data_IF_040432938811
#
_entry.id   IF_040432938811
#
_cell.length_a   1.000
_cell.length_b   1.000
_cell.length_c   1.000
_cell.angle_alpha   90.00
_cell.angle_beta   90.00
_cell.angle_gamma   90.00
#
_symmetry.space_group_name_H-M   'P 1'
#
loop_
_entity.id
_entity.type
_entity.pdbx_description
1 polymer ?
#
# COMPACT_ATOMS: atom_id res chain seq x y z
N UNK A 1 -40.47 28.22 1.57
CA UNK A 1 -40.17 27.18 2.68
C UNK A 1 -39.81 26.29 2.58
N UNK A 2 -38.77 25.54 3.25
CA UNK A 2 -37.79 24.35 3.27
C UNK A 2 -38.14 23.43 2.63
N UNK A 3 -36.56 22.72 2.32
CA UNK A 3 -35.32 22.57 2.47
C UNK A 3 -34.61 21.70 1.94
N UNK A 4 -33.52 21.47 1.38
CA UNK A 4 -32.90 20.32 -0.03
C UNK A 4 -31.58 19.97 0.52
N UNK A 5 -32.85 18.44 1.69
CA UNK A 5 -31.82 17.73 2.38
C UNK A 5 -31.07 16.62 1.10
N UNK A 6 -29.49 17.32 0.68
CA UNK A 6 -28.67 16.54 0.97
C UNK A 6 -29.05 14.47 0.65
N UNK A 7 -28.62 14.07 -0.42
CA UNK A 7 -28.05 13.03 -0.67
C UNK A 7 -26.67 12.86 -1.27
N UNK A 8 -25.97 12.98 -0.75
CA UNK A 8 -24.55 12.86 -1.68
C UNK A 8 -24.47 11.71 -1.72
N UNK A 9 -24.57 10.46 -2.74
CA UNK A 9 -24.43 9.63 -3.17
C UNK A 9 -22.81 9.05 -2.76
N UNK A 10 -22.84 8.36 -1.45
CA UNK A 10 -20.91 8.01 -0.99
C UNK A 10 -21.19 7.13 -2.16
N UNK A 11 -20.56 6.62 -2.85
CA UNK A 11 -20.09 5.65 -3.73
C UNK A 11 -19.82 4.22 -2.93
N UNK A 12 -20.93 3.35 -2.77
CA UNK A 12 -21.09 2.21 -2.43
C UNK A 12 -19.80 1.65 -3.40
N UNK A 13 -18.36 1.59 -2.49
CA UNK A 13 -17.29 0.50 -3.19
C UNK A 13 -16.76 0.07 -2.11
N UNK A 14 -17.71 -0.17 -0.58
CA UNK A 14 -17.62 -1.90 -1.35
C UNK A 14 -16.37 -2.58 -0.99
N UNK A 15 -16.51 -3.19 0.18
CA UNK A 15 -15.41 -3.47 1.05
C UNK A 15 -14.79 -5.35 0.89
N UNK A 16 -14.15 -5.41 -0.77
CA UNK A 16 -13.91 -6.14 -1.34
C UNK A 16 -13.00 -6.52 -2.16
N UNK A 17 -12.07 -5.51 -1.94
CA UNK A 17 -10.88 -5.43 -2.59
C UNK A 17 -9.49 -5.22 -1.77
N UNK A 18 -9.29 -5.88 -1.02
CA UNK A 18 -8.19 -6.68 -0.54
C UNK A 18 -7.07 -6.59 -1.45
N UNK A 19 -6.75 -5.15 -2.06
CA UNK A 19 -6.30 -5.20 -3.90
C UNK A 19 -6.51 -4.09 -4.42
N UNK A 20 -7.23 -3.04 -3.83
CA UNK A 20 -8.09 -2.11 -4.54
C UNK A 20 -7.05 -0.32 -4.06
N UNK A 21 -6.50 -0.69 -3.26
CA UNK A 21 -6.10 0.66 -2.81
C UNK A 21 -4.23 0.50 -3.19
N UNK A 22 -3.69 -0.65 -2.61
CA UNK A 22 -2.35 -1.56 -2.70
C UNK A 22 -2.21 -1.60 -4.48
N UNK A 23 -3.30 -2.00 -4.96
CA UNK A 23 -3.18 -2.39 -6.64
C UNK A 23 -1.51 -2.96 -6.92
N UNK A 24 -1.14 -4.47 -6.27
CA UNK A 24 -0.25 -4.61 -6.38
C UNK A 24 0.29 -5.36 -7.83
N UNK A 25 -0.64 -5.82 -8.59
CA UNK A 25 -0.72 -6.42 -9.35
C UNK A 25 -0.23 -5.41 -10.63
N UNK A 26 -1.04 -4.03 -9.98
CA UNK A 26 -0.95 -3.07 -11.13
C UNK A 26 0.32 -2.66 -10.98
N UNK A 27 0.79 -2.24 -10.07
CA UNK A 27 2.55 -1.72 -9.49
C UNK A 27 3.53 -2.74 -10.52
N UNK A 28 3.30 -4.16 -9.76
CA UNK A 28 4.33 -5.08 -10.46
C UNK A 28 4.01 -5.01 -12.09
N UNK A 29 3.55 -4.96 -12.86
CA UNK A 29 2.72 -4.80 -14.10
C UNK A 29 4.08 -3.18 -14.45
N UNK A 30 3.32 -1.98 -13.64
CA UNK A 30 4.06 -0.65 -14.14
C UNK A 30 5.90 -1.44 -13.88
N UNK A 31 6.41 -1.87 -12.51
CA UNK A 31 7.59 -2.31 -12.78
C UNK A 31 8.04 -2.76 -13.78
N UNK A 32 7.50 -3.37 -14.07
CA UNK A 32 7.76 -4.19 -15.53
C UNK A 32 7.96 -3.62 -16.89
N UNK A 33 6.81 -2.44 -16.55
CA UNK A 33 6.84 -2.04 -17.96
C UNK A 33 8.08 -0.50 -17.80
N UNK A 34 8.11 -0.50 -16.75
CA UNK A 34 9.41 0.31 -16.79
C UNK A 34 10.72 0.10 -16.81
N UNK A 35 11.01 -1.56 -16.33
CA UNK A 35 12.43 -2.16 -16.50
C UNK A 35 12.56 -2.56 -17.95
N UNK A 36 11.23 -2.82 -19.01
CA UNK A 36 11.44 -2.96 -20.08
C UNK A 36 11.81 -1.41 -21.15
N UNK A 37 11.18 -0.01 -20.89
CA UNK A 37 11.53 0.95 -21.16
C UNK A 37 13.19 1.25 -20.55
N UNK A 38 13.55 0.68 -19.58
CA UNK A 38 15.50 1.75 -19.11
C UNK A 38 16.07 0.35 -19.88
N UNK A 39 15.76 -1.08 -20.55
CA UNK A 39 16.26 -1.56 -21.91
C UNK A 39 16.50 -1.19 -23.29
N UNK A 40 15.56 0.22 -23.72
CA UNK A 40 15.33 0.61 -25.13
C UNK A 40 17.19 1.34 -25.31
N UNK A 41 17.09 1.00 -26.66
CA UNK A 41 18.35 1.81 -26.89
C UNK A 41 17.74 3.39 -27.01
N UNK A 42 19.22 4.11 -26.71
CA UNK A 42 18.97 5.49 -26.55
C UNK A 42 17.93 5.85 -24.97
N UNK A 43 17.96 5.13 -24.44
CA UNK A 43 17.07 5.31 -22.84
C UNK A 43 18.12 6.58 -22.18
N UNK A 44 19.32 6.44 -22.22
CA UNK A 44 20.49 6.79 -21.29
C UNK A 44 20.48 8.51 -22.35
N UNK A 45 20.04 8.35 -23.12
CA UNK A 45 20.38 9.70 -23.97
C UNK A 45 19.99 10.89 -23.37
N UNK A 46 18.55 10.74 -22.47
CA UNK A 46 17.58 11.66 -22.20
C UNK A 46 17.98 11.46 -20.63
N UNK A 47 18.88 12.18 -19.55
CA UNK A 47 19.22 11.73 -18.43
C UNK A 47 18.27 12.14 -17.39
N UNK A 48 17.61 13.61 -17.65
CA UNK A 48 16.10 13.99 -17.08
C UNK A 48 14.74 12.70 -17.22
N UNK A 49 14.35 12.25 -18.28
CA UNK A 49 13.49 11.21 -18.66
C UNK A 49 14.24 9.90 -17.33
N UNK A 50 15.59 9.55 -17.95
CA UNK A 50 15.83 8.19 -17.61
C UNK A 50 15.82 8.62 -15.51
N UNK A 51 15.90 9.89 -15.02
CA UNK A 51 16.28 9.71 -13.90
C UNK A 51 14.78 9.99 -13.55
N UNK A 52 13.68 10.32 -14.03
CA UNK A 52 12.06 10.35 -13.65
C UNK A 52 11.70 8.92 -13.76
N UNK A 53 11.74 8.61 -14.69
CA UNK A 53 11.57 7.07 -14.86
C UNK A 53 12.01 5.85 -13.87
N UNK A 54 13.15 6.45 -13.22
CA UNK A 54 14.02 5.41 -12.34
C UNK A 54 13.69 5.40 -10.75
N UNK A 55 12.86 6.79 -10.66
CA UNK A 55 12.50 7.61 -9.40
C UNK A 55 11.02 6.82 -9.17
N UNK A 56 10.13 6.76 -10.50
CA UNK A 56 8.97 5.90 -10.46
C UNK A 56 9.32 4.92 -10.02
N UNK A 57 9.81 4.04 -11.25
CA UNK A 57 9.63 2.38 -11.04
C UNK A 57 10.60 2.13 -8.89
N UNK A 58 11.49 2.81 -8.76
CA UNK A 58 12.01 2.60 -7.15
C UNK A 58 10.81 3.13 -6.52
N UNK A 59 10.03 3.88 -6.62
CA UNK A 59 8.44 4.20 -5.54
C UNK A 59 7.79 2.61 -5.68
N UNK A 60 7.55 2.71 -7.35
CA UNK A 60 6.77 1.87 -7.21
C UNK A 60 6.88 -0.01 -6.92
N UNK A 61 8.22 0.06 -6.97
CA UNK A 61 9.00 -1.33 -7.01
C UNK A 61 9.22 -1.69 -4.83
N UNK A 62 9.28 -0.26 -4.39
CA UNK A 62 9.80 0.05 -2.56
C UNK A 62 7.59 -0.68 -2.25
N UNK A 63 6.68 0.04 -3.02
CA UNK A 63 5.59 -0.54 -2.31
C UNK A 63 5.30 -1.70 -2.50
N UNK A 64 5.41 -2.01 -3.51
CA UNK A 64 5.35 -3.95 -3.59
C UNK A 64 5.96 -4.75 -3.42
N UNK A 65 7.47 -3.93 -2.52
CA UNK A 65 8.25 -5.28 -2.11
C UNK A 65 7.46 -5.14 -0.31
N UNK A 66 6.84 -3.85 0.62
CA UNK A 66 6.42 -3.54 1.32
C UNK A 66 5.45 -4.33 1.94
N UNK A 67 4.23 -4.40 0.65
CA UNK A 67 2.98 -5.21 0.64
C UNK A 67 3.26 -6.28 0.92
N UNK A 68 4.17 -6.86 -0.03
CA UNK A 68 4.93 -8.64 -0.17
C UNK A 68 5.31 -8.83 1.07
N UNK A 69 6.10 -8.14 2.00
CA UNK A 69 6.45 -8.60 3.15
C UNK A 69 5.93 -8.35 4.12
N UNK A 70 4.32 -7.10 4.66
CA UNK A 70 3.86 -7.54 5.58
C UNK A 70 2.82 -8.58 5.27
N UNK A 71 2.20 -9.16 3.83
CA UNK A 71 1.85 -10.13 3.41
C UNK A 71 2.68 -11.44 3.59
N UNK A 72 4.04 -11.53 3.75
CA UNK A 72 4.62 -12.91 4.36
C UNK A 72 4.75 -12.63 6.06
N UNK A 73 4.51 -11.38 6.47
CA UNK A 73 4.73 -11.16 8.12
C UNK A 73 3.33 -11.84 8.30
N UNK A 74 2.22 -11.42 8.24
CA UNK A 74 0.61 -11.75 8.54
C UNK A 74 0.93 -13.04 8.11
N UNK A 75 1.08 -13.95 7.13
CA UNK A 75 1.07 -15.31 6.90
C UNK A 75 2.00 -16.26 7.91
N UNK A 76 2.75 -16.05 7.97
CA UNK A 76 4.17 -16.54 9.02
C UNK A 76 3.37 -16.05 11.03
N UNK A 77 2.82 -15.13 11.29
CA UNK A 77 2.25 -15.16 12.62
C UNK A 77 0.86 -16.04 12.51
N UNK A 78 -0.09 -16.19 11.49
CA UNK A 78 -0.87 -17.24 11.16
C UNK A 78 -0.74 -18.62 11.17
N UNK A 79 0.58 -19.03 10.74
CA UNK A 79 1.17 -19.72 10.88
C UNK A 79 1.57 -20.75 12.13
N UNK A 80 2.18 -19.66 13.03
CA UNK A 80 2.45 -19.68 14.13
C UNK A 80 1.09 -19.43 15.39
N UNK A 81 0.22 -18.79 14.81
CA UNK A 81 -0.80 -19.03 15.93
C UNK A 81 -1.89 -20.97 15.54
N UNK A 82 -1.46 -21.30 14.69
CA UNK A 82 -1.86 -22.78 14.04
C UNK A 82 -0.95 -23.32 14.85
N UNK A 83 -0.11 -23.48 14.84
CA UNK A 83 0.92 -23.94 15.30
C UNK A 83 0.85 -24.08 17.09
N UNK A 84 0.70 -23.09 17.78
CA UNK A 84 0.09 -22.71 19.19
C UNK A 84 -0.87 -23.59 19.68
N UNK A 85 -2.08 -23.16 18.98
CA UNK A 85 -3.31 -24.19 19.06
C UNK A 85 -3.18 -25.28 18.62
N UNK A 86 -2.54 -25.90 17.49
CA UNK A 86 -2.48 -27.23 17.83
C UNK A 86 -0.89 -27.98 19.07
N UNK A 87 -0.99 -27.04 19.86
CA UNK A 87 0.34 -27.60 21.01
C UNK A 87 -0.11 -27.08 22.14
N UNK A 88 -1.31 -26.21 22.04
CA UNK A 88 -2.06 -25.69 23.25
C UNK A 88 -0.84 -24.53 23.64
N UNK A 89 -0.70 -24.22 23.65
CA UNK A 89 0.86 -22.99 23.94
C UNK A 89 -0.16 -21.50 23.91
N UNK A 90 -0.79 -21.57 25.05
CA UNK A 90 -1.39 -20.10 25.29
C UNK A 90 -0.44 -19.27 25.51
N UNK A 91 0.67 -19.44 25.85
CA UNK A 91 1.92 -18.01 25.89
C UNK A 91 2.54 -17.80 24.11
N UNK A 92 2.70 -18.59 23.53
CA UNK A 92 2.58 -18.41 21.91
C UNK A 92 1.78 -17.51 21.25
N UNK A 93 0.40 -17.94 21.84
CA UNK A 93 -0.60 -17.40 21.32
C UNK A 93 -0.37 -15.83 21.87
N UNK A 94 -0.61 -15.53 22.62
CA UNK A 94 -0.27 -14.14 23.41
C UNK A 94 0.97 -13.33 23.00
N UNK A 95 2.27 -14.30 22.08
CA UNK A 95 2.77 -13.54 21.78
C UNK A 95 2.91 -12.81 20.60
N UNK A 96 1.88 -13.80 19.71
CA UNK A 96 1.19 -13.72 18.56
C UNK A 96 0.73 -12.42 18.70
N UNK A 97 -0.33 -12.48 19.37
CA UNK A 97 -1.66 -11.56 19.73
C UNK A 97 -0.74 -9.75 19.84
N UNK A 98 0.40 -9.92 20.25
CA UNK A 98 1.05 -8.45 20.92
C UNK A 98 1.73 -8.04 19.69
N UNK A 99 1.80 -8.69 18.83
CA UNK A 99 2.26 -8.19 17.79
C UNK A 99 1.51 -8.06 16.53
N UNK A 100 0.22 -8.30 16.42
CA UNK A 100 -0.94 -7.70 15.41
C UNK A 100 -0.70 -6.17 15.51
N UNK A 101 -0.95 -5.21 17.10
CA UNK A 101 -0.77 -3.70 16.71
C UNK A 101 0.08 -3.20 15.93
N UNK A 102 1.33 -3.77 15.93
CA UNK A 102 1.98 -2.96 15.02
C UNK A 102 2.59 -3.90 13.90
N UNK A 103 1.45 -4.40 13.55
CA UNK A 103 1.11 -4.78 12.17
C UNK A 103 0.24 -3.51 11.99
N UNK A 104 -0.76 -3.70 12.25
CA UNK A 104 -2.11 -2.80 12.24
C UNK A 104 -1.75 -1.56 11.31
N UNK A 105 -0.71 -1.21 12.93
CA UNK A 105 0.15 0.72 12.57
C UNK A 105 0.81 0.76 10.79
N UNK A 106 1.37 -0.57 10.70
CA UNK A 106 2.51 -0.28 9.31
C UNK A 106 1.59 -0.66 8.20
N UNK A 107 0.66 -1.29 8.51
CA UNK A 107 -0.67 -1.29 7.32
C UNK A 107 -1.29 -0.24 6.63
N UNK A 108 -1.59 0.50 8.59
CA UNK A 108 -2.33 1.84 8.16
C UNK A 108 -1.31 3.28 7.59
N UNK A 109 -0.07 3.02 8.02
CA UNK A 109 0.91 4.12 7.46
C UNK A 109 1.30 4.49 5.79
N UNK A 110 1.05 2.78 5.06
CA UNK A 110 1.52 2.47 3.95
C UNK A 110 -0.39 2.50 3.25
N UNK A 111 -1.35 2.52 3.89
CA UNK A 111 -2.58 3.23 3.23
C UNK A 111 -2.60 4.88 3.22
N UNK A 112 -2.48 5.35 4.42
CA UNK A 112 -1.82 6.77 4.48
C UNK A 112 -1.31 7.17 3.25
N UNK A 113 0.20 6.78 3.24
CA UNK A 113 1.12 6.79 2.26
C UNK A 113 0.51 6.47 0.46
N UNK A 114 -0.28 6.00 0.32
CA UNK A 114 -0.73 5.41 -0.92
C UNK A 114 -2.28 6.40 -1.29
N UNK A 115 -2.84 7.02 -0.27
CA UNK A 115 -3.82 7.89 -0.32
C UNK A 115 -3.16 8.91 -0.61
N UNK A 116 -2.20 9.25 -0.16
CA UNK A 116 -1.09 10.37 -0.09
C UNK A 116 0.28 10.73 -1.62
N UNK A 117 -0.54 10.76 -2.77
CA UNK A 117 0.31 11.01 -4.01
C UNK A 117 1.52 11.50 -3.98
N UNK A 118 2.74 11.43 -4.34
CA UNK A 118 3.77 12.35 -4.52
C UNK A 118 3.39 13.91 -4.90
N UNK A 119 2.59 14.22 -5.30
CA UNK A 119 1.81 15.35 -5.72
C UNK A 119 0.79 15.96 -4.47
N UNK A 120 0.70 15.39 -3.58
CA UNK A 120 -0.01 15.82 -2.64
C UNK A 120 0.91 16.02 -1.14
N UNK A 121 1.97 16.47 -1.67
CA UNK A 121 3.07 17.01 -0.41
C UNK A 121 3.12 18.02 -0.64
N UNK A 122 2.32 19.34 -0.80
CA UNK A 122 2.00 20.13 -0.60
C UNK A 122 1.56 20.91 0.49
N UNK A 123 1.33 21.86 0.82
CA UNK A 123 0.80 22.68 2.20
C UNK A 123 -0.71 23.18 1.56
N UNK A 124 -1.67 22.23 2.44
CA UNK A 124 -2.94 22.55 1.88
C UNK A 124 -3.44 23.99 2.98
N UNK A 125 -3.84 24.76 2.26
CA UNK A 125 -4.03 26.03 2.69
C UNK A 125 -5.94 25.85 3.01
N UNK A 126 -6.29 25.58 4.43
CA UNK A 126 -7.42 25.55 4.87
C UNK A 126 -8.51 26.58 4.96
N UNK A 127 -9.29 27.68 4.30
CA UNK A 127 -9.95 28.54 4.77
C UNK A 127 -11.26 28.53 4.59
N UNK A 128 -11.35 29.14 6.42
CA UNK A 128 -12.97 28.20 6.72
C UNK A 128 -13.70 29.63 7.27
N UNK A 129 -14.96 29.66 6.25
CA UNK A 129 -16.22 31.09 6.08
C UNK A 129 -16.90 30.96 7.53
#
# INVERSE_FOLDING_TARGET
MANPATCWSTSLSDSSRWGGIFDVEGLQHTVDRLTHESLRDGFWNDQEAAQRIMRERATAEQTVTSFTKLSAEIADLQDLLELAAAEGDADMAAEVASALPGLEDRTRALEVQRMLSNEDNENAILMIN
#
